data_IF_996354625095
#
_entry.id   IF_996354625095
#
_cell.length_a   1.000
_cell.length_b   1.000
_cell.length_c   1.000
_cell.angle_alpha   90.00
_cell.angle_beta   90.00
_cell.angle_gamma   90.00
#
_symmetry.space_group_name_H-M   'P 1'
#
loop_
_entity.id
_entity.type
_entity.pdbx_description
1 polymer ?
#
# COMPACT_ATOMS: atom_id res chain seq x y z
N UNK A 1 -0.93 -23.15 32.16
CA UNK A 1 -0.59 -21.67 31.61
C UNK A 1 -0.72 -21.08 30.56
N UNK A 2 -2.04 -20.37 30.42
CA UNK A 2 -2.20 -19.59 29.02
C UNK A 2 -1.76 -18.48 29.03
N UNK A 3 -0.95 -19.10 27.31
CA UNK A 3 -0.39 -17.97 26.61
C UNK A 3 -1.65 -16.86 26.61
N UNK A 4 -0.95 -15.56 26.59
CA UNK A 4 -1.48 -14.92 26.14
C UNK A 4 -1.08 -14.31 24.66
N UNK A 5 -2.24 -14.39 23.65
CA UNK A 5 -1.62 -13.54 22.04
C UNK A 5 -0.72 -12.37 22.69
N UNK A 6 0.62 -11.83 22.76
CA UNK A 6 1.06 -10.78 22.55
C UNK A 6 0.50 -9.77 21.27
N UNK A 7 -0.06 -8.76 21.93
CA UNK A 7 -1.05 -7.54 20.63
C UNK A 7 0.16 -7.72 19.69
N UNK A 8 0.14 -7.46 18.18
CA UNK A 8 1.03 -7.39 17.07
C UNK A 8 0.68 -5.83 17.57
N UNK A 9 2.27 -5.58 17.44
CA UNK A 9 3.17 -4.31 17.46
C UNK A 9 2.50 -3.50 16.29
N UNK A 10 1.89 -2.74 16.13
CA UNK A 10 1.86 -1.86 14.70
C UNK A 10 3.17 -0.86 14.56
N UNK A 11 4.14 -1.49 14.28
CA UNK A 11 5.20 -0.97 13.67
C UNK A 11 5.00 0.13 12.72
N UNK A 12 4.75 1.78 13.63
CA UNK A 12 4.64 2.86 13.08
C UNK A 12 5.24 3.09 11.98
N UNK A 13 6.43 2.94 11.69
CA UNK A 13 7.40 2.97 10.47
C UNK A 13 6.67 2.91 9.40
N UNK A 14 5.65 1.46 9.24
CA UNK A 14 5.34 1.00 7.91
C UNK A 14 4.14 2.30 7.44
N UNK A 15 3.20 2.59 8.63
CA UNK A 15 2.36 3.40 8.45
C UNK A 15 2.38 4.68 7.72
N UNK A 16 3.62 5.04 8.36
CA UNK A 16 4.18 6.29 8.09
C UNK A 16 5.16 6.59 6.33
N UNK A 17 5.75 5.06 6.25
CA UNK A 17 6.07 4.95 4.58
C UNK A 17 5.07 4.97 3.90
N UNK A 18 3.93 4.42 3.84
CA UNK A 18 2.99 4.62 3.34
C UNK A 18 2.10 5.71 2.93
N UNK A 19 1.80 6.59 3.84
CA UNK A 19 1.49 7.63 3.87
C UNK A 19 2.28 8.55 2.94
N UNK A 20 3.77 8.88 3.23
CA UNK A 20 4.87 9.48 2.25
C UNK A 20 4.88 9.57 1.01
N UNK A 21 4.78 8.12 0.61
CA UNK A 21 4.45 7.02 -0.61
C UNK A 21 3.31 7.66 -1.26
N UNK A 22 1.80 7.73 -0.70
CA UNK A 22 0.67 8.17 -1.32
C UNK A 22 1.08 9.95 -1.34
N UNK A 23 1.63 10.55 -0.50
CA UNK A 23 1.72 11.64 -1.00
C UNK A 23 2.60 12.35 -1.48
N UNK A 24 3.60 11.80 -1.77
CA UNK A 24 4.68 11.73 -3.12
C UNK A 24 3.96 11.62 -4.36
N UNK A 25 2.96 10.35 -4.46
CA UNK A 25 1.88 10.03 -5.69
C UNK A 25 1.14 11.54 -6.27
N UNK A 26 0.72 11.90 -5.19
CA UNK A 26 -0.25 12.65 -5.45
C UNK A 26 0.33 14.29 -5.58
N UNK A 27 0.94 14.18 -5.06
CA UNK A 27 2.05 15.59 -5.13
C UNK A 27 2.30 15.73 -6.25
N UNK A 28 3.21 14.54 -7.22
CA UNK A 28 3.29 14.84 -8.45
C UNK A 28 2.18 14.31 -9.75
N UNK A 29 0.76 14.27 -9.37
CA UNK A 29 0.05 13.92 -10.25
C UNK A 29 -0.66 15.12 -10.27
N UNK A 30 -0.40 15.90 -9.03
CA UNK A 30 -1.14 17.09 -9.15
C UNK A 30 -0.33 18.53 -9.43
N UNK A 31 0.65 18.06 -9.27
CA UNK A 31 1.70 19.05 -9.87
C UNK A 31 1.98 19.01 -11.71
N UNK A 32 1.75 17.86 -12.00
CA UNK A 32 1.59 17.78 -13.68
C UNK A 32 0.42 18.39 -13.96
N UNK A 33 -0.57 18.34 -13.22
CA UNK A 33 -2.09 18.53 -13.46
C UNK A 33 -2.22 20.27 -13.56
N UNK A 34 -1.60 20.83 -12.78
CA UNK A 34 -1.32 22.30 -12.56
C UNK A 34 -0.76 23.20 -13.79
N UNK A 35 0.37 21.92 -14.00
CA UNK A 35 0.74 22.38 -14.93
C UNK A 35 0.41 22.34 -16.42
N UNK A 36 -0.02 21.00 -16.93
CA UNK A 36 -1.25 21.25 -17.89
C UNK A 36 -2.16 21.73 -18.25
N UNK A 37 -2.89 22.37 -16.94
CA UNK A 37 -4.03 23.21 -16.52
C UNK A 37 -3.63 24.57 -16.46
N UNK A 38 -2.38 25.16 -16.43
CA UNK A 38 -1.73 26.02 -16.44
C UNK A 38 -1.66 26.86 -17.93
N UNK A 39 -0.98 25.69 -18.44
CA UNK A 39 -0.76 25.68 -20.20
C UNK A 39 -1.79 25.86 -21.11
N UNK A 40 -2.85 25.32 -20.99
CA UNK A 40 -4.39 24.68 -21.42
C UNK A 40 -5.38 25.85 -21.13
N UNK A 41 -5.69 26.51 -19.97
CA UNK A 41 -6.74 27.46 -19.45
C UNK A 41 -7.16 26.46 -19.00
N UNK A 42 -7.46 25.31 -18.78
CA UNK A 42 -8.31 23.97 -18.27
C UNK A 42 -8.73 24.28 -16.89
N UNK A 43 -8.08 24.97 -15.99
CA UNK A 43 -8.21 24.82 -14.90
C UNK A 43 -9.50 24.62 -13.90
N UNK A 44 -9.68 23.57 -13.40
CA UNK A 44 -9.18 22.26 -12.70
C UNK A 44 -9.19 20.98 -13.29
N UNK A 45 -9.74 20.86 -14.44
CA UNK A 45 -9.80 19.58 -14.89
C UNK A 45 -8.60 18.41 -15.39
N UNK A 46 -7.53 18.48 -15.70
CA UNK A 46 -6.44 18.19 -15.51
C UNK A 46 -5.97 17.48 -13.69
N UNK A 47 -5.84 18.05 -13.65
CA UNK A 47 -5.76 18.29 -11.72
C UNK A 47 -6.93 17.31 -11.05
N UNK A 48 -8.11 17.17 -11.52
CA UNK A 48 -8.85 16.39 -11.36
C UNK A 48 -8.74 15.03 -11.74
N UNK A 49 -8.73 15.48 -12.95
CA UNK A 49 -8.20 13.33 -13.45
C UNK A 49 -6.94 13.25 -13.36
N UNK A 50 -5.99 13.86 -13.13
CA UNK A 50 -4.96 13.29 -12.89
C UNK A 50 -4.58 12.72 -11.63
N UNK A 51 -5.56 13.36 -10.38
CA UNK A 51 -5.94 13.33 -8.55
C UNK A 51 -6.13 11.87 -8.72
N UNK A 52 -7.42 11.63 -9.51
CA UNK A 52 -8.07 10.38 -9.53
C UNK A 52 -7.42 9.44 -9.99
N UNK A 53 -6.54 9.25 -10.80
CA UNK A 53 -5.61 8.46 -11.74
C UNK A 53 -4.85 8.02 -10.69
N UNK A 54 -3.85 9.06 -9.64
CA UNK A 54 -2.77 9.01 -9.13
C UNK A 54 -3.65 8.09 -7.53
N UNK A 55 -4.67 8.46 -7.45
CA UNK A 55 -5.71 7.81 -6.23
C UNK A 55 -5.83 6.10 -6.34
N UNK A 56 -5.94 6.12 -7.94
CA UNK A 56 -6.64 4.75 -7.93
C UNK A 56 -5.41 3.94 -7.85
N UNK A 57 -3.91 4.66 -8.40
CA UNK A 57 -2.45 3.54 -8.62
C UNK A 57 -2.19 3.86 -7.44
N UNK A 58 -2.55 4.44 -6.18
CA UNK A 58 -2.15 4.23 -5.00
C UNK A 58 -2.69 3.03 -4.05
N UNK A 59 -4.40 3.11 -4.19
CA UNK A 59 -4.91 1.61 -3.90
C UNK A 59 -5.04 1.04 -4.61
N UNK A 60 -4.46 0.86 -5.99
CA UNK A 60 -3.92 -0.77 -6.55
C UNK A 60 -2.71 -1.61 -6.17
N UNK A 61 -1.35 -0.56 -6.09
CA UNK A 61 -0.48 -0.54 -5.04
C UNK A 61 -0.33 -1.21 -3.61
N UNK A 62 -1.86 -0.86 -2.86
CA UNK A 62 -1.73 -1.54 -1.73
C UNK A 62 -2.77 -3.32 -1.96
N UNK A 63 -3.78 -2.82 -2.98
CA UNK A 63 -4.31 -4.14 -2.92
C UNK A 63 -2.94 -5.60 -3.27
N UNK A 64 -2.37 -4.76 -4.32
CA UNK A 64 -1.22 -6.30 -4.73
C UNK A 64 -0.01 -6.53 -3.86
N UNK A 65 -0.10 -5.28 -2.51
CA UNK A 65 1.04 -5.49 -1.40
C UNK A 65 0.37 -6.21 -0.63
N UNK A 66 -0.99 -5.87 -0.17
CA UNK A 66 -1.98 -6.99 0.92
C UNK A 66 -1.98 -8.41 0.07
N UNK A 67 -2.34 -8.53 -1.09
CA UNK A 67 -1.84 -10.01 -1.37
C UNK A 67 -0.72 -10.95 -1.79
N UNK A 68 0.45 -10.42 -1.71
CA UNK A 68 1.57 -10.61 -1.88
C UNK A 68 2.46 -10.99 -0.53
N UNK A 69 1.79 -10.02 0.73
CA UNK A 69 2.31 -10.10 1.95
C UNK A 69 1.39 -12.02 2.33
N UNK A 70 -0.17 -11.76 1.76
CA UNK A 70 -0.95 -12.83 2.08
C UNK A 70 -0.54 -14.47 2.12
N UNK A 71 0.33 -14.48 0.27
CA UNK A 71 0.69 -15.88 -0.31
C UNK A 71 2.08 -15.79 0.73
N UNK A 72 2.78 -14.75 1.25
CA UNK A 72 4.05 -15.11 1.99
C UNK A 72 3.30 -16.25 3.32
N UNK A 73 2.74 -15.53 3.85
CA UNK A 73 2.00 -16.15 5.32
C UNK A 73 1.65 -17.84 5.05
N UNK A 74 0.87 -17.48 3.64
CA UNK A 74 0.22 -19.10 3.59
C UNK A 74 1.19 -20.12 2.79
N UNK A 75 2.43 -19.93 2.71
CA UNK A 75 3.28 -20.28 2.38
C UNK A 75 3.91 -21.16 3.51
N UNK A 76 4.63 -20.16 4.66
CA UNK A 76 5.36 -19.90 5.76
C UNK A 76 4.16 -21.37 6.98
N UNK A 77 2.72 -20.93 6.99
CA UNK A 77 1.77 -21.86 7.44
C UNK A 77 1.94 -22.99 6.98
N UNK A 78 2.09 -23.41 5.91
CA UNK A 78 2.37 -24.71 5.03
C UNK A 78 3.22 -25.31 5.22
N UNK A 79 4.64 -24.90 5.12
CA UNK A 79 6.03 -25.26 5.84
C UNK A 79 5.87 -25.55 7.42
N UNK A 80 5.72 -24.27 8.38
CA UNK A 80 5.19 -24.88 9.76
C UNK A 80 4.18 -26.36 9.90
N UNK A 81 3.05 -26.14 9.29
CA UNK A 81 2.27 -27.60 8.86
C UNK A 81 2.84 -29.15 8.59
N UNK A 82 4.28 -28.70 8.00
CA UNK A 82 4.72 -30.15 7.07
C UNK A 82 6.15 -30.30 8.05
N UNK A 83 6.45 -29.12 8.93
CA UNK A 83 7.62 -29.07 9.80
C UNK A 83 7.25 -30.18 10.98
N UNK A 84 5.60 -29.52 11.06
CA UNK A 84 4.94 -30.45 13.25
C UNK A 84 5.10 -31.62 12.57
N UNK A 85 4.19 -32.24 11.47
CA UNK A 85 4.28 -33.47 10.93
C UNK A 85 5.45 -34.01 10.95
N UNK A 86 6.39 -33.85 10.79
CA UNK A 86 7.90 -34.61 10.74
C UNK A 86 8.84 -34.47 12.45
N UNK A 87 7.93 -34.30 12.74
CA UNK A 87 8.38 -33.98 15.00
C UNK A 87 7.82 -35.74 15.29
N UNK A 88 8.56 -36.39 15.69
CA UNK A 88 8.32 -37.86 16.14
C UNK A 88 7.13 -37.73 17.67
#
# INVERSE_FOLDING_TARGET
MRLLPSAPRTSNNDSLGHGIDAALVTAFFLGIGFGLDRWLGTTPWFMIGLFLLGSIGVFAKFWYQYDARMNELDAERRQRVAAGRHAP
#
